data_IF_197562499257
#
_entry.id   IF_197562499257
#
_cell.length_a   1.000
_cell.length_b   1.000
_cell.length_c   1.000
_cell.angle_alpha   90.00
_cell.angle_beta   90.00
_cell.angle_gamma   90.00
#
_symmetry.space_group_name_H-M   'P 1'
#
loop_
_entity.id
_entity.type
_entity.pdbx_description
1 polymer ?
#
# COMPACT_ATOMS: atom_id res chain seq x y z
N UNK A 1 0.16 44.63 -40.92
CA UNK A 1 0.25 43.43 -39.96
C UNK A 1 1.46 42.39 -40.13
N UNK A 2 2.43 42.33 -39.49
CA UNK A 2 3.63 41.33 -39.38
C UNK A 2 3.57 40.02 -39.31
N UNK A 3 3.09 39.24 -40.15
CA UNK A 3 3.28 37.76 -40.11
C UNK A 3 4.56 37.49 -38.87
N UNK A 4 4.29 36.82 -37.82
CA UNK A 4 4.87 36.28 -37.04
C UNK A 4 5.37 34.88 -37.85
N UNK A 5 6.70 34.28 -38.21
CA UNK A 5 7.03 33.25 -38.96
C UNK A 5 7.29 32.24 -37.61
N UNK A 6 6.64 31.23 -37.57
CA UNK A 6 6.79 30.38 -36.69
C UNK A 6 8.10 29.62 -37.33
N UNK A 7 9.47 30.13 -36.33
CA UNK A 7 10.62 29.15 -36.92
C UNK A 7 10.41 27.88 -36.50
N UNK A 8 10.52 26.65 -37.40
CA UNK A 8 10.67 25.11 -36.95
C UNK A 8 11.96 25.57 -36.14
N UNK A 9 11.87 24.89 -34.91
CA UNK A 9 13.19 24.21 -33.80
C UNK A 9 13.72 23.65 -35.16
N UNK A 10 15.34 23.47 -35.50
CA UNK A 10 15.87 22.64 -36.48
C UNK A 10 16.59 21.33 -35.35
N UNK A 11 16.45 20.55 -35.64
CA UNK A 11 16.92 19.87 -35.24
C UNK A 11 18.29 19.72 -35.24
N UNK A 12 19.49 19.51 -34.36
CA UNK A 12 20.58 19.42 -34.82
C UNK A 12 21.73 18.87 -35.56
N UNK A 13 22.05 18.83 -36.72
CA UNK A 13 22.50 18.89 -38.00
C UNK A 13 23.56 17.59 -37.59
N UNK A 14 22.87 16.25 -38.06
CA UNK A 14 23.81 15.23 -37.67
C UNK A 14 22.93 13.86 -37.60
N UNK A 15 23.38 12.46 -37.24
CA UNK A 15 23.59 11.07 -37.40
C UNK A 15 23.06 11.68 -35.75
N UNK A 16 21.37 11.09 -35.25
CA UNK A 16 21.04 10.59 -33.86
C UNK A 16 22.44 9.92 -33.32
N UNK A 17 22.68 10.08 -32.20
CA UNK A 17 23.80 9.83 -31.19
C UNK A 17 22.91 8.64 -30.69
N UNK A 18 23.76 7.58 -30.27
CA UNK A 18 23.40 6.61 -29.05
C UNK A 18 22.15 6.88 -28.08
N UNK A 19 22.58 8.08 -27.46
CA UNK A 19 21.91 8.83 -26.38
C UNK A 19 20.64 9.32 -27.26
N UNK A 20 20.25 9.60 -28.23
CA UNK A 20 18.93 10.36 -28.68
C UNK A 20 18.38 9.28 -29.05
N UNK A 21 18.98 8.39 -29.46
CA UNK A 21 18.01 7.08 -30.01
C UNK A 21 17.43 6.53 -28.82
N UNK A 22 18.33 6.52 -27.40
CA UNK A 22 17.57 5.69 -26.11
C UNK A 22 16.48 6.36 -25.81
N UNK A 23 16.21 8.08 -25.92
CA UNK A 23 15.78 8.43 -25.72
C UNK A 23 14.35 8.95 -26.50
N UNK A 24 14.55 8.35 -27.46
CA UNK A 24 12.97 8.01 -28.66
C UNK A 24 12.77 6.92 -28.28
N UNK A 25 13.44 5.78 -28.34
CA UNK A 25 13.15 4.13 -27.57
C UNK A 25 12.28 4.63 -26.42
N UNK A 26 12.53 4.93 -25.36
CA UNK A 26 11.76 5.27 -24.40
C UNK A 26 10.70 5.92 -24.20
N UNK A 27 10.87 7.17 -24.97
CA UNK A 27 9.07 7.57 -25.46
C UNK A 27 8.34 6.81 -26.10
N UNK A 28 8.60 5.75 -27.14
CA UNK A 28 7.72 5.29 -28.28
C UNK A 28 7.63 4.14 -27.17
N UNK A 29 7.99 3.24 -26.44
CA UNK A 29 7.62 2.59 -25.45
C UNK A 29 6.76 3.04 -24.95
N UNK A 30 7.06 4.08 -24.51
CA UNK A 30 6.08 5.04 -23.04
C UNK A 30 4.64 5.16 -23.61
N UNK A 31 4.83 5.52 -25.22
CA UNK A 31 3.30 5.97 -25.59
C UNK A 31 2.74 4.26 -26.19
N UNK A 32 3.69 3.37 -26.05
CA UNK A 32 2.82 1.91 -26.38
C UNK A 32 2.08 1.50 -25.45
N UNK A 33 3.15 1.73 -24.05
CA UNK A 33 2.47 0.96 -22.92
C UNK A 33 1.22 1.91 -22.28
N UNK A 34 1.11 3.31 -22.73
CA UNK A 34 -0.52 3.98 -22.42
C UNK A 34 -1.42 3.84 -23.32
N UNK A 35 -0.98 3.53 -24.21
CA UNK A 35 -2.02 3.67 -25.65
C UNK A 35 -2.73 2.05 -25.95
N UNK A 36 -1.90 1.00 -25.72
CA UNK A 36 -2.34 -0.35 -25.47
C UNK A 36 -1.69 -1.14 -24.00
N UNK A 37 -2.33 -0.31 -22.98
CA UNK A 37 -2.12 -1.41 -21.62
C UNK A 37 -1.88 -2.77 -22.15
N UNK A 38 -1.24 -3.64 -21.21
CA UNK A 38 -1.67 -5.02 -21.14
C UNK A 38 -2.20 -4.97 -20.24
N UNK A 39 -3.44 -6.37 -20.20
CA UNK A 39 -4.52 -6.62 -19.39
C UNK A 39 -4.03 -7.11 -17.96
N UNK A 40 -4.34 -6.45 -16.97
CA UNK A 40 -4.38 -6.92 -15.64
C UNK A 40 -5.21 -7.97 -15.22
N UNK A 41 -4.96 -9.25 -14.52
CA UNK A 41 -6.30 -9.96 -14.10
C UNK A 41 -5.99 -10.23 -12.69
N UNK A 42 -6.82 -10.24 -11.97
CA UNK A 42 -6.08 -10.24 -10.13
C UNK A 42 -6.39 -12.17 -9.99
N UNK A 43 -5.27 -11.98 -8.93
CA UNK A 43 -4.81 -13.52 -8.55
C UNK A 43 -3.34 -13.58 -8.84
N UNK A 44 -2.68 -13.31 -9.70
CA UNK A 44 -1.34 -13.28 -10.46
C UNK A 44 -0.39 -12.58 -9.26
N UNK A 45 0.36 -12.97 -8.66
CA UNK A 45 1.78 -12.07 -7.92
C UNK A 45 2.35 -11.52 -8.53
N UNK A 46 1.90 -10.22 -9.67
CA UNK A 46 2.60 -9.18 -10.48
C UNK A 46 2.67 -7.80 -10.34
N UNK A 47 3.73 -6.83 -10.60
CA UNK A 47 3.81 -5.52 -10.83
C UNK A 47 2.67 -5.35 -11.84
N UNK A 48 1.92 -4.39 -11.54
CA UNK A 48 0.94 -3.64 -11.94
C UNK A 48 1.07 -2.08 -12.15
N UNK A 49 0.55 -1.35 -13.39
CA UNK A 49 0.98 0.17 -13.32
C UNK A 49 -0.57 0.93 -12.53
N UNK A 50 0.17 1.73 -12.19
CA UNK A 50 -1.12 2.16 -10.95
C UNK A 50 -1.21 3.61 -11.53
N UNK A 51 -2.74 4.69 -11.33
CA UNK A 51 -2.63 5.96 -11.49
C UNK A 51 -2.47 6.84 -9.91
N UNK A 52 -1.37 7.26 -10.08
CA UNK A 52 -1.12 8.17 -8.62
C UNK A 52 -1.69 9.85 -9.36
N UNK A 53 -2.66 10.21 -8.87
CA UNK A 53 -2.77 12.02 -9.40
C UNK A 53 -2.76 11.70 -10.90
N UNK A 54 -1.51 12.77 -11.27
CA UNK A 54 -0.59 12.81 -12.79
C UNK A 54 0.02 11.57 -13.13
N UNK A 55 0.39 10.87 -12.38
CA UNK A 55 1.73 9.93 -12.54
C UNK A 55 0.96 8.39 -12.38
N UNK A 56 2.40 7.54 -13.03
CA UNK A 56 1.78 6.12 -13.11
C UNK A 56 2.99 5.26 -11.89
N UNK A 57 2.33 4.64 -10.60
CA UNK A 57 3.15 3.77 -10.21
C UNK A 57 3.12 2.42 -10.13
N UNK A 58 4.64 1.88 -9.73
CA UNK A 58 4.65 0.58 -10.21
C UNK A 58 4.46 -0.16 -8.59
N UNK A 59 3.19 -0.94 -8.69
CA UNK A 59 2.40 -1.43 -7.44
C UNK A 59 2.64 -2.90 -8.04
N UNK A 60 3.72 -3.44 -6.82
CA UNK A 60 3.25 -4.80 -6.18
C UNK A 60 1.89 -5.23 -5.97
N UNK A 61 1.28 -6.68 -6.36
CA UNK A 61 -0.47 -6.76 -5.73
C UNK A 61 0.60 -8.18 -4.60
N UNK A 62 -0.57 -8.07 -3.47
CA UNK A 62 0.15 -9.01 -2.53
C UNK A 62 -0.68 -10.23 -2.42
N UNK A 63 0.34 -11.31 -2.64
CA UNK A 63 -0.22 -12.80 -2.93
C UNK A 63 -0.99 -13.09 -1.63
N UNK A 64 -1.81 -13.94 -2.54
CA UNK A 64 -3.16 -14.32 -1.18
C UNK A 64 -4.07 -13.83 -0.66
N UNK A 65 -3.94 -12.41 -0.39
CA UNK A 65 -5.10 -11.63 -0.60
C UNK A 65 -6.03 -11.80 -1.46
N UNK A 66 -7.35 -11.76 -0.74
CA UNK A 66 -8.65 -11.21 -1.64
C UNK A 66 -8.64 -10.71 -2.60
N UNK A 67 -8.37 -10.25 -4.00
CA UNK A 67 -8.75 -9.57 -5.13
C UNK A 67 -10.01 -9.03 -5.48
N UNK A 68 -10.73 -8.68 -3.93
CA UNK A 68 -12.26 -8.09 -4.50
C UNK A 68 -12.61 -7.32 -5.61
N UNK A 69 -13.71 -7.48 -6.24
CA UNK A 69 -13.97 -6.71 -7.41
C UNK A 69 -13.52 -5.11 -7.39
N UNK A 70 -13.35 -4.65 -6.43
CA UNK A 70 -13.69 -3.11 -6.03
C UNK A 70 -11.74 -2.69 -5.79
N UNK A 71 -11.51 -3.76 -4.82
CA UNK A 71 -10.20 -2.66 -3.75
C UNK A 71 -9.18 -4.28 -3.74
N UNK A 72 -7.71 -3.99 -4.01
CA UNK A 72 -6.93 -5.14 -3.71
C UNK A 72 -5.79 -4.36 -2.49
N UNK A 73 -4.71 -5.70 -2.40
CA UNK A 73 -3.89 -4.62 -1.64
C UNK A 73 -2.43 -4.56 -2.37
N UNK A 74 -1.72 -3.62 -1.97
CA UNK A 74 -0.84 -3.10 -3.43
C UNK A 74 0.70 -2.80 -2.17
N UNK A 75 1.66 -2.65 -2.77
CA UNK A 75 2.78 -2.04 -2.12
C UNK A 75 3.71 -0.97 -3.70
N UNK A 76 3.88 -0.19 -3.27
CA UNK A 76 4.24 0.89 -4.08
C UNK A 76 5.85 0.48 -4.15
N UNK A 77 6.84 0.30 -5.43
CA UNK A 77 7.63 0.08 -5.91
C UNK A 77 8.51 0.89 -6.62
N UNK A 78 9.86 1.42 -6.78
CA UNK A 78 10.80 2.42 -6.99
C UNK A 78 10.81 1.30 -8.25
N UNK A 79 10.58 2.06 -9.56
CA UNK A 79 10.60 1.25 -10.79
C UNK A 79 11.62 1.06 -11.30
N UNK A 80 12.89 1.61 -10.77
CA UNK A 80 14.35 0.93 -11.15
C UNK A 80 14.68 -0.29 -10.22
N UNK A 81 13.96 -0.63 -9.09
CA UNK A 81 14.49 -1.62 -8.38
C UNK A 81 13.41 -3.16 -8.63
N UNK A 82 14.71 -4.06 -8.57
CA UNK A 82 14.04 -5.76 -8.61
C UNK A 82 13.24 -5.55 -7.16
N UNK A 83 12.03 -6.69 -7.88
CA UNK A 83 11.01 -6.51 -6.60
C UNK A 83 11.80 -7.50 -5.26
N UNK A 84 12.69 -8.24 -5.54
CA UNK A 84 13.16 -8.52 -4.32
C UNK A 84 13.97 -7.95 -3.49
N UNK A 85 14.08 -6.66 -3.99
CA UNK A 85 15.22 -5.31 -3.33
C UNK A 85 14.06 -3.82 -3.45
N UNK A 86 13.40 -4.27 -3.26
CA UNK A 86 11.99 -3.28 -2.58
C UNK A 86 12.69 -3.08 -1.13
N UNK A 87 12.69 -3.99 -0.30
CA UNK A 87 13.40 -4.16 1.07
C UNK A 87 14.54 -3.28 1.32
N UNK A 88 15.52 -3.51 0.01
CA UNK A 88 16.70 -2.87 0.69
C UNK A 88 17.15 -1.75 0.09
N UNK A 89 16.52 -0.89 -1.16
CA UNK A 89 16.55 0.36 -1.55
C UNK A 89 15.37 1.31 -1.63
N UNK A 90 14.21 0.57 -1.08
CA UNK A 90 12.83 0.84 -0.94
C UNK A 90 12.72 2.13 -0.27
N UNK A 91 13.93 2.95 0.52
CA UNK A 91 13.35 3.96 1.65
C UNK A 91 13.55 5.07 0.81
N UNK A 92 14.21 4.94 -0.71
CA UNK A 92 14.53 5.85 -1.51
C UNK A 92 12.91 6.88 -2.17
N UNK A 93 13.43 7.99 -1.59
CA UNK A 93 11.82 9.09 -2.66
C UNK A 93 10.42 8.07 -2.38
N UNK A 94 10.64 8.00 -0.86
CA UNK A 94 9.04 7.38 -0.21
C UNK A 94 8.67 6.61 -0.53
N UNK A 95 9.23 5.40 -1.64
CA UNK A 95 8.30 3.99 -1.90
C UNK A 95 8.47 3.21 -1.00
N UNK A 96 7.56 2.04 -0.46
CA UNK A 96 7.66 1.14 0.28
C UNK A 96 8.11 1.41 2.41
N UNK A 97 7.80 2.69 1.88
CA UNK A 97 7.79 3.38 3.88
C UNK A 97 6.27 2.95 4.00
N UNK A 98 5.43 3.20 3.10
CA UNK A 98 4.14 3.37 3.14
C UNK A 98 3.29 1.17 3.30
N UNK A 99 4.20 0.55 3.53
CA UNK A 99 3.62 -0.78 3.36
C UNK A 99 2.59 -1.22 2.64
N UNK A 100 1.60 -1.93 2.53
CA UNK A 100 0.20 -2.39 2.28
C UNK A 100 -0.77 -1.65 1.72
N UNK A 101 -0.94 -1.06 0.80
CA UNK A 101 -1.76 0.14 0.49
C UNK A 101 -3.65 -0.48 -0.20
N UNK A 102 -4.18 -0.17 0.23
CA UNK A 102 -5.85 -0.48 -0.76
C UNK A 102 -5.74 0.28 -1.90
N UNK A 103 -5.66 -0.24 -2.80
CA UNK A 103 -5.68 0.32 -3.88
C UNK A 103 -7.00 -0.16 -5.14
N UNK A 104 -7.88 0.99 -5.32
CA UNK A 104 -9.20 0.85 -5.96
C UNK A 104 -8.53 -0.08 -7.83
N UNK A 105 -9.40 -1.15 -7.74
CA UNK A 105 -9.36 -1.11 -9.12
C UNK A 105 -9.36 -0.80 -10.49
N UNK A 106 -10.12 0.15 -10.51
CA UNK A 106 -10.57 1.48 -11.40
C UNK A 106 -8.97 2.41 -11.64
N UNK A 107 -8.41 2.40 -10.33
CA UNK A 107 -7.04 2.96 -10.62
C UNK A 107 -5.67 1.92 -11.41
N UNK A 108 -5.80 1.01 -11.87
CA UNK A 108 -5.02 -0.19 -12.50
C UNK A 108 -4.93 0.11 -13.93
N UNK A 109 -4.03 0.31 -14.17
CA UNK A 109 -4.12 0.86 -16.09
C UNK A 109 -3.54 -0.08 -16.83
N UNK A 110 -3.42 -1.42 -16.14
CA UNK A 110 -2.50 -2.73 -16.44
C UNK A 110 -1.20 -3.48 -16.02
N UNK A 111 -1.08 -4.73 -16.12
CA UNK A 111 0.67 -5.16 -16.22
C UNK A 111 1.25 -3.65 -16.43
N UNK A 112 2.31 -3.52 -15.37
CA UNK A 112 3.18 -2.87 -15.43
C UNK A 112 4.50 -3.40 -16.41
N UNK A 113 4.39 -2.15 -17.13
CA UNK A 113 5.78 -2.37 -18.38
C UNK A 113 6.57 -1.21 -18.13
N UNK A 114 7.62 -1.36 -18.51
CA UNK A 114 9.10 -0.44 -18.27
C UNK A 114 8.94 0.63 -19.30
N UNK A 115 7.91 0.81 -20.26
CA UNK A 115 7.27 1.90 -20.61
C UNK A 115 6.56 3.20 -20.08
N UNK A 116 5.81 2.90 -19.26
CA UNK A 116 5.81 3.73 -17.52
C UNK A 116 6.51 4.06 -16.86
N UNK A 117 7.72 3.41 -16.86
CA UNK A 117 8.99 4.27 -16.00
C UNK A 117 9.13 5.72 -15.98
N UNK A 118 9.23 6.51 -17.52
CA UNK A 118 8.81 7.63 -17.34
C UNK A 118 7.70 8.42 -17.07
N UNK A 119 7.02 8.03 -16.41
CA UNK A 119 5.87 8.68 -15.96
C UNK A 119 5.61 8.85 -14.39
N UNK A 120 6.63 8.34 -13.82
CA UNK A 120 6.68 8.16 -12.18
C UNK A 120 6.86 9.28 -11.71
N UNK A 121 6.68 9.48 -10.62
CA UNK A 121 7.52 10.39 -9.58
C UNK A 121 9.02 10.66 -9.54
N UNK A 122 8.92 8.92 -9.34
CA UNK A 122 11.31 8.73 -9.05
C UNK A 122 11.42 9.44 -10.79
N UNK A 123 11.16 9.25 -11.74
CA UNK A 123 11.21 9.91 -13.39
C UNK A 123 11.15 11.45 -13.59
N UNK A 124 10.57 12.03 -12.66
CA UNK A 124 10.65 13.72 -11.98
C UNK A 124 11.28 14.02 -10.85
N UNK A 125 12.17 12.78 -10.29
CA UNK A 125 12.95 13.75 -9.71
C UNK A 125 12.06 13.96 -8.14
N UNK A 126 10.79 13.17 -7.90
CA UNK A 126 9.96 13.86 -6.67
C UNK A 126 9.95 12.69 -6.23
N UNK A 127 9.82 12.90 -4.85
CA UNK A 127 9.29 12.10 -3.69
C UNK A 127 8.02 11.59 -4.10
N UNK A 128 7.17 10.52 -3.94
CA UNK A 128 6.03 10.08 -3.28
C UNK A 128 5.16 10.91 -2.62
N UNK A 129 4.20 11.47 -2.52
CA UNK A 129 3.56 12.61 -2.00
C UNK A 129 2.52 11.86 -0.59
N UNK A 130 2.74 12.67 0.30
CA UNK A 130 2.26 11.99 1.42
C UNK A 130 1.11 11.45 1.56
N UNK A 131 0.29 12.00 0.81
CA UNK A 131 -1.04 11.25 0.58
C UNK A 131 -1.02 10.41 -0.65
N UNK A 132 -1.14 9.32 -0.67
CA UNK A 132 -0.77 8.97 -2.62
C UNK A 132 -2.48 8.18 -2.47
N UNK A 133 -3.59 8.73 -2.24
CA UNK A 133 -5.03 8.64 -1.73
C UNK A 133 -5.26 6.97 -1.87
N UNK A 134 -4.76 6.33 -1.67
CA UNK A 134 -4.81 4.81 -1.08
C UNK A 134 -4.90 5.09 0.47
N UNK A 135 -5.62 3.98 1.30
CA UNK A 135 -5.88 4.18 2.74
C UNK A 135 -4.99 2.50 3.22
N UNK A 136 -3.87 2.96 4.05
CA UNK A 136 -3.21 1.24 4.61
C UNK A 136 -3.81 0.07 4.61
N UNK A 137 -3.13 -0.96 4.06
CA UNK A 137 -3.95 -1.78 4.28
C UNK A 137 -3.95 -2.71 5.71
N UNK A 138 -5.13 -3.01 6.97
CA UNK A 138 -4.96 -3.48 7.57
C UNK A 138 -5.19 -5.16 8.04
N UNK A 139 -3.35 -5.54 8.28
CA UNK A 139 -3.31 -6.66 8.40
C UNK A 139 -3.13 -7.33 10.21
N UNK A 140 -3.20 -6.30 10.84
CA UNK A 140 -3.79 -6.32 12.39
C UNK A 140 -4.73 -6.00 12.96
N UNK A 141 -5.32 -6.69 13.92
CA UNK A 141 -6.11 -5.81 15.38
C UNK A 141 -5.39 -5.66 16.09
N UNK A 142 -5.48 -4.26 16.61
CA UNK A 142 -5.09 -3.66 17.82
C UNK A 142 -6.07 -3.41 19.23
N UNK A 143 -6.24 -4.27 20.21
CA UNK A 143 -7.49 -3.87 21.12
C UNK A 143 -6.36 -2.99 22.32
N UNK A 144 -7.10 -1.87 21.92
CA UNK A 144 -6.12 -0.59 22.59
C UNK A 144 -7.43 -0.19 23.70
N UNK A 145 -6.48 0.23 24.63
CA UNK A 145 -7.75 0.58 26.43
C UNK A 145 -7.19 2.17 26.12
N UNK A 146 -8.09 2.90 25.78
CA UNK A 146 -7.96 4.50 25.86
C UNK A 146 -8.53 5.26 26.88
N UNK A 147 -8.17 6.27 27.53
CA UNK A 147 -8.26 7.34 28.48
C UNK A 147 -9.30 8.85 27.43
N UNK A 148 -10.61 9.77 28.32
CA UNK A 148 -11.20 10.14 27.41
C UNK A 148 -10.22 11.67 27.29
N UNK A 149 -9.01 11.80 27.66
CA UNK A 149 -7.94 12.24 26.99
C UNK A 149 -7.09 12.08 25.80
N UNK A 150 -7.77 10.80 25.22
CA UNK A 150 -6.84 10.13 24.61
C UNK A 150 -5.63 8.92 24.75
N UNK A 151 -5.19 9.11 25.93
CA UNK A 151 -3.99 8.59 26.16
C UNK A 151 -4.39 7.25 26.68
N UNK A 152 -3.45 6.59 26.40
CA UNK A 152 -3.83 4.56 26.77
C UNK A 152 -2.81 4.07 25.96
N UNK A 153 -3.09 2.77 26.17
CA UNK A 153 -2.22 1.81 25.84
C UNK A 153 -3.14 0.64 24.98
N UNK A 154 -1.62 -0.16 24.16
CA UNK A 154 -2.32 -1.15 23.51
C UNK A 154 -2.26 -2.44 24.26
N UNK A 155 -3.46 -3.57 24.75
CA UNK A 155 -3.77 -4.62 25.22
C UNK A 155 -3.15 -6.12 24.73
N UNK A 156 -3.68 -5.89 23.41
CA UNK A 156 -3.65 -7.17 22.21
C UNK A 156 -3.20 -6.80 20.94
N UNK A 157 -2.62 -7.74 20.74
CA UNK A 157 -1.97 -7.37 18.85
C UNK A 157 -2.19 -8.68 18.24
N UNK A 158 -2.98 -8.32 17.46
CA UNK A 158 -3.42 -9.57 16.59
C UNK A 158 -2.89 -9.76 15.45
N UNK A 159 -1.67 -10.57 14.56
CA UNK A 159 -1.59 -10.62 13.41
C UNK A 159 -0.22 -11.75 13.14
N UNK A 160 0.14 -11.62 12.34
CA UNK A 160 -0.41 -11.03 10.51
C UNK A 160 -1.52 -11.79 10.18
N UNK A 161 -2.85 -11.22 9.98
CA UNK A 161 -4.00 -11.84 9.11
C UNK A 161 -3.57 -12.08 7.23
N UNK A 162 -4.18 -13.34 6.55
CA UNK A 162 -3.86 -13.57 5.50
C UNK A 162 -4.42 -12.73 4.81
N UNK A 163 -6.12 -12.45 5.38
CA UNK A 163 -7.07 -11.17 4.34
C UNK A 163 -6.91 -9.85 5.38
N UNK A 164 -7.26 -9.21 4.76
CA UNK A 164 -7.74 -7.63 5.38
C UNK A 164 -8.83 -8.17 6.05
N UNK A 165 -10.13 -8.42 5.44
CA UNK A 165 -10.87 -9.00 6.00
C UNK A 165 -11.65 -10.23 7.13
N UNK A 166 -11.00 -10.67 7.16
CA UNK A 166 -10.40 -11.48 8.16
C UNK A 166 -9.77 -10.46 9.48
N UNK A 167 -9.24 -9.65 9.28
CA UNK A 167 -8.54 -8.56 10.58
C UNK A 167 -9.79 -7.59 10.81
N UNK A 168 -10.68 -7.17 10.05
CA UNK A 168 -12.13 -6.19 10.16
C UNK A 168 -12.75 -7.17 10.98
N UNK A 169 -13.16 -8.63 10.19
CA UNK A 169 -14.64 -9.23 10.77
C UNK A 169 -13.58 -9.73 12.33
N UNK A 170 -12.67 -9.91 12.90
CA UNK A 170 -12.17 -10.32 14.05
C UNK A 170 -12.30 -8.71 14.98
N UNK A 171 -12.38 -8.13 14.78
CA UNK A 171 -12.09 -6.79 15.30
C UNK A 171 -13.53 -6.50 15.40
N UNK A 172 -14.53 -6.70 15.19
CA UNK A 172 -16.29 -6.70 14.78
C UNK A 172 -16.48 -7.16 15.87
N UNK A 173 -15.68 -8.36 15.56
CA UNK A 173 -16.36 -9.68 16.92
C UNK A 173 -15.56 -9.60 18.37
N UNK A 174 -14.55 -8.88 18.23
CA UNK A 174 -13.67 -8.10 19.54
C UNK A 174 -14.70 -6.89 20.22
N UNK A 175 -15.50 -6.19 19.77
CA UNK A 175 -16.25 -5.06 19.45
C UNK A 175 -16.88 -5.43 20.30
N UNK A 176 -17.81 -6.64 20.04
CA UNK A 176 -19.18 -6.91 20.13
C UNK A 176 -19.18 -7.68 21.59
N UNK A 177 -17.56 -8.18 22.14
CA UNK A 177 -17.64 -9.14 23.40
C UNK A 177 -17.50 -7.99 23.95
N UNK A 178 -16.49 -6.81 23.48
CA UNK A 178 -16.05 -5.68 24.53
C UNK A 178 -17.45 -4.78 25.07
N UNK A 179 -18.18 -4.75 23.91
CA UNK A 179 -19.58 -3.95 24.16
C UNK A 179 -20.07 -4.96 25.59
N UNK A 180 -20.96 -5.85 25.11
CA UNK A 180 -21.45 -6.48 26.13
C UNK A 180 -20.63 -6.95 27.67
N UNK A 181 -19.57 -6.38 27.97
CA UNK A 181 -18.30 -6.15 29.35
C UNK A 181 -17.97 -4.84 29.33
N UNK A 182 -18.61 -3.98 29.17
CA UNK A 182 -17.79 -2.47 29.15
C UNK A 182 -17.49 -1.84 30.40
N UNK A 183 -18.65 -2.45 31.31
CA UNK A 183 -18.75 -1.77 32.57
C UNK A 183 -17.64 -2.66 33.67
N UNK A 184 -17.00 -3.91 33.02
CA UNK A 184 -16.03 -4.46 33.27
C UNK A 184 -14.91 -4.90 32.90
N UNK A 185 -14.65 -4.06 32.10
CA UNK A 185 -13.20 -4.75 31.61
C UNK A 185 -11.67 -3.59 32.16
N UNK A 186 -12.12 -2.25 31.96
CA UNK A 186 -10.82 -1.83 32.68
C UNK A 186 -11.79 -0.30 33.03
N UNK A 187 -11.77 -0.35 34.63
CA UNK A 187 -12.09 1.13 35.25
C UNK A 187 -11.58 2.50 34.90
N UNK A 188 -12.27 3.58 33.95
CA UNK A 188 -11.65 4.75 33.12
C UNK A 188 -10.87 4.69 31.85
N UNK A 189 -11.33 3.77 31.17
CA UNK A 189 -10.99 3.54 30.09
C UNK A 189 -11.53 2.90 29.01
N UNK A 190 -11.63 3.43 27.86
CA UNK A 190 -12.62 3.02 26.91
C UNK A 190 -11.60 1.63 25.81
N UNK A 191 -12.32 0.41 25.87
CA UNK A 191 -11.31 -0.71 25.31
C UNK A 191 -12.37 -0.72 24.05
N UNK A 192 -11.51 -0.57 23.08
CA UNK A 192 -11.86 -0.99 21.81
C UNK A 192 -10.74 -1.86 20.91
N UNK A 193 -11.21 -2.43 19.90
CA UNK A 193 -10.43 -3.39 19.02
C UNK A 193 -10.74 -2.67 17.76
N UNK A 194 -9.72 -2.25 16.79
CA UNK A 194 -9.70 -1.82 15.15
C UNK A 194 -8.32 -2.47 14.51
N UNK A 195 -8.64 -2.45 13.24
CA UNK A 195 -7.90 -2.75 11.72
C UNK A 195 -6.77 -2.21 12.38
N UNK A 196 -5.19 -2.50 11.75
CA UNK A 196 -4.80 -1.70 12.58
C UNK A 196 -3.13 -2.35 11.00
N UNK A 197 -2.13 -2.04 10.72
CA UNK A 197 -1.22 -1.54 9.48
C UNK A 197 0.07 -2.92 10.76
N UNK A 198 -0.16 -4.19 9.67
CA UNK A 198 1.01 -4.57 10.56
C UNK A 198 2.66 -4.45 10.05
N UNK A 199 3.22 -3.70 10.78
CA UNK A 199 4.92 -4.24 10.81
C UNK A 199 5.44 -5.26 10.95
N UNK A 200 6.44 -5.49 10.29
CA UNK A 200 6.86 -7.17 10.38
C UNK A 200 7.96 -7.13 10.98
N UNK A 201 8.66 -5.89 11.16
CA UNK A 201 9.89 -5.64 12.38
C UNK A 201 9.18 -5.80 13.59
N UNK A 202 7.64 -5.87 14.19
CA UNK A 202 7.17 -6.02 15.53
C UNK A 202 6.63 -7.61 15.36
N UNK A 203 6.68 -8.16 14.63
CA UNK A 203 6.20 -9.22 14.47
C UNK A 203 5.97 -10.66 15.92
N UNK A 204 6.80 -10.40 16.86
CA UNK A 204 7.08 -10.72 17.75
C UNK A 204 6.39 -10.94 19.11
N UNK A 205 5.58 -9.65 18.67
CA UNK A 205 4.53 -8.61 19.66
C UNK A 205 3.45 -9.03 19.49
N UNK A 206 3.11 -9.58 18.38
CA UNK A 206 1.98 -10.11 17.30
C UNK A 206 1.48 -11.47 17.89
N UNK A 207 0.04 -11.90 18.70
CA UNK A 207 -0.42 -12.90 18.83
C UNK A 207 -0.75 -13.83 17.49
N UNK A 208 -0.46 -15.16 17.10
CA UNK A 208 -1.00 -15.27 15.87
C UNK A 208 -2.14 -15.78 16.11
N UNK A 209 -3.69 -15.27 15.11
CA UNK A 209 -5.35 -15.46 15.49
C UNK A 209 -5.54 -17.06 14.44
N UNK A 210 -4.33 -17.60 13.96
CA UNK A 210 -5.53 -18.34 12.97
C UNK A 210 -5.61 -19.55 13.47
N UNK A 211 -5.02 -19.89 14.99
CA UNK A 211 -6.04 -21.50 15.51
C UNK A 211 -5.74 -20.95 17.07
N UNK A 212 -6.06 -19.51 17.65
CA UNK A 212 -6.07 -19.13 18.27
C UNK A 212 -7.89 -18.58 18.56
N UNK A 213 -8.56 -18.75 20.00
CA UNK A 213 -9.61 -18.31 20.52
C UNK A 213 -9.13 -16.76 20.45
N UNK A 214 -9.51 -15.81 19.50
CA UNK A 214 -9.24 -14.57 19.74
C UNK A 214 -10.21 -14.04 21.15
N UNK A 215 -10.98 -14.18 21.57
CA UNK A 215 -11.90 -14.34 23.20
C UNK A 215 -11.62 -14.63 24.17
N UNK A 216 -10.87 -15.70 23.90
CA UNK A 216 -9.56 -16.06 25.22
C UNK A 216 -8.46 -15.13 25.27
N UNK A 217 -8.15 -14.84 24.18
CA UNK A 217 -6.85 -14.27 23.81
C UNK A 217 -6.93 -12.51 24.81
N UNK A 218 -8.23 -12.19 24.63
CA UNK A 218 -8.75 -10.60 25.16
C UNK A 218 -9.18 -10.94 25.92
N UNK A 219 -9.40 -12.26 26.98
CA UNK A 219 -9.27 -12.62 28.04
C UNK A 219 -8.52 -12.66 28.94
N UNK A 220 -7.11 -12.95 28.82
CA UNK A 220 -5.87 -13.43 29.05
C UNK A 220 -5.41 -11.72 29.28
N UNK A 221 -5.38 -11.62 28.21
CA UNK A 221 -4.60 -10.00 27.62
C UNK A 221 -5.51 -8.86 29.11
N UNK A 222 -6.77 -9.03 29.31
CA UNK A 222 -7.26 -8.30 30.66
C UNK A 222 -7.06 -8.76 31.73
N UNK A 223 -6.80 -9.76 31.95
CA UNK A 223 -6.03 -10.35 32.97
C UNK A 223 -5.08 -10.33 33.33
N UNK A 224 -4.05 -10.01 32.28
CA UNK A 224 -2.72 -9.82 32.79
C UNK A 224 -2.99 -8.40 32.99
N UNK A 225 -3.19 -7.30 33.00
CA UNK A 225 -3.34 -5.75 33.34
C UNK A 225 -3.77 -5.74 34.52
N UNK A 226 -4.47 -6.30 34.85
CA UNK A 226 -5.64 -6.70 36.70
C UNK A 226 -4.59 -6.87 37.63
N UNK A 227 -3.71 -8.01 36.94
CA UNK A 227 -3.01 -8.99 38.30
C UNK A 227 -1.77 -7.72 38.80
#
# INVERSE_FOLDING_TARGET
MKRLFFRRCAHAPGALTLEDQAVVDQFRAMLAAVRNPEPWTPGDAQDIAVQIGPFVERAHTRPGDDHGPDMIAVALVHPDTPHAAAYLHGRQLGYTDRGWLRCETTAILGVWQHGYAMLTHAAAGLPLPDDVGMAPAHYGVHVEARRSDNTGYTLLRLGPYAQTWLASRDADHLNTVLEGRAATVIPGFTVTAKGAVFDVSDHETYADPHDADIAALLADAIAGVRA
#
